data_IF_625490931487
#
_entry.id   IF_625490931487
#
_cell.length_a   1.000
_cell.length_b   1.000
_cell.length_c   1.000
_cell.angle_alpha   90.00
_cell.angle_beta   90.00
_cell.angle_gamma   90.00
#
_symmetry.space_group_name_H-M   'P 1'
#
loop_
_entity.id
_entity.type
_entity.pdbx_description
1 polymer ?
#
# COMPACT_ATOMS: atom_id res chain seq x y z
N UNK A 1 -9.91 10.22 -29.10
CA UNK A 1 -9.22 9.98 -27.22
C UNK A 1 -8.01 9.37 -27.94
N UNK A 2 -6.53 9.34 -27.82
CA UNK A 2 -5.28 9.11 -27.53
C UNK A 2 -5.47 8.28 -27.09
N UNK A 3 -4.80 6.75 -28.17
CA UNK A 3 -4.96 4.93 -27.24
C UNK A 3 -4.10 5.27 -26.41
N UNK A 4 -2.94 6.00 -25.95
CA UNK A 4 -2.19 5.64 -24.69
C UNK A 4 -3.00 6.07 -23.84
N UNK A 5 -4.03 7.35 -23.37
CA UNK A 5 -5.28 7.87 -22.54
C UNK A 5 -5.70 6.68 -22.63
N UNK A 6 -6.38 6.13 -23.31
CA UNK A 6 -7.44 5.21 -23.56
C UNK A 6 -6.98 3.36 -22.36
N UNK A 7 -5.71 3.49 -22.71
CA UNK A 7 -4.82 2.41 -22.17
C UNK A 7 -4.59 2.60 -20.81
N UNK A 8 -4.05 3.57 -20.51
CA UNK A 8 -4.39 4.59 -19.08
C UNK A 8 -5.28 4.23 -18.09
N UNK A 9 -6.50 4.60 -18.45
CA UNK A 9 -8.47 4.35 -17.98
C UNK A 9 -8.13 2.97 -17.92
N UNK A 10 -8.06 1.70 -18.83
CA UNK A 10 -8.05 0.70 -18.74
C UNK A 10 -7.12 0.09 -17.68
N UNK A 11 -5.80 0.78 -17.55
CA UNK A 11 -5.08 0.60 -16.55
C UNK A 11 -5.42 0.85 -15.15
N UNK A 12 -6.14 1.65 -14.88
CA UNK A 12 -6.72 2.20 -13.62
C UNK A 12 -8.10 1.08 -13.02
N UNK A 13 -8.69 0.80 -14.32
CA UNK A 13 -9.75 -0.30 -13.72
C UNK A 13 -9.35 -1.81 -13.31
N UNK A 14 -8.15 -1.66 -13.67
CA UNK A 14 -7.36 -3.35 -13.40
C UNK A 14 -6.94 -2.76 -11.89
N UNK A 15 -6.36 -1.85 -11.62
CA UNK A 15 -5.62 -1.45 -10.45
C UNK A 15 -6.84 -1.28 -9.89
N UNK A 16 -8.09 -0.57 -9.97
CA UNK A 16 -9.56 -0.81 -8.83
C UNK A 16 -9.70 -1.88 -8.27
N UNK A 17 -9.53 -2.86 -9.47
CA UNK A 17 -9.82 -4.16 -8.87
C UNK A 17 -9.05 -4.91 -7.56
N UNK A 18 -7.58 -5.09 -8.20
CA UNK A 18 -6.62 -5.11 -7.41
C UNK A 18 -6.93 -4.41 -6.24
N UNK A 19 -6.85 -3.59 -6.18
CA UNK A 19 -6.93 -2.76 -4.21
C UNK A 19 -7.91 -3.38 -3.62
N UNK A 20 -9.42 -3.29 -4.67
CA UNK A 20 -9.86 -3.72 -3.53
C UNK A 20 -9.85 -5.49 -2.83
N UNK A 21 -9.73 -5.83 -3.59
CA UNK A 21 -8.66 -7.79 -3.83
C UNK A 21 -8.18 -7.53 -2.39
N UNK A 22 -7.13 -6.64 -2.40
CA UNK A 22 -6.45 -6.41 -1.32
C UNK A 22 -7.17 -5.87 0.33
N UNK A 23 -7.89 -4.90 -0.28
CA UNK A 23 -8.76 -4.18 0.86
C UNK A 23 -9.37 -5.27 1.74
N UNK A 24 -9.97 -6.51 0.86
CA UNK A 24 -10.48 -7.62 1.58
C UNK A 24 -10.05 -8.55 1.98
N UNK A 25 -8.52 -8.72 1.59
CA UNK A 25 -7.48 -9.69 2.10
C UNK A 25 -6.64 -9.59 3.32
N UNK A 26 -7.47 -8.20 3.62
CA UNK A 26 -6.12 -7.31 4.38
C UNK A 26 -6.95 -7.68 6.12
N UNK A 27 -5.96 -8.37 7.15
CA UNK A 27 -6.22 -8.82 8.33
C UNK A 27 -5.81 -7.45 8.90
N UNK A 28 -5.02 -6.56 9.01
CA UNK A 28 -4.95 -5.37 9.84
C UNK A 28 -5.79 -4.31 9.27
N UNK A 29 -6.28 -3.85 10.54
CA UNK A 29 -7.19 -2.63 10.13
C UNK A 29 -6.68 -1.51 9.61
N UNK A 30 -5.64 -0.98 9.86
CA UNK A 30 -5.22 0.28 9.27
C UNK A 30 -4.71 0.15 7.68
N UNK A 31 -4.22 -1.25 7.54
CA UNK A 31 -4.08 -1.62 5.94
C UNK A 31 -5.63 -1.74 4.97
N UNK A 32 -6.44 -2.40 5.94
CA UNK A 32 -7.56 -2.60 5.04
C UNK A 32 -8.21 -0.95 5.08
N UNK A 33 -8.52 -0.04 6.53
CA UNK A 33 -9.10 1.22 5.29
C UNK A 33 -7.77 1.62 4.81
N UNK A 34 -6.65 1.73 4.81
CA UNK A 34 -5.89 2.23 3.57
C UNK A 34 -6.23 1.96 2.31
N UNK A 35 -6.28 0.70 2.05
CA UNK A 35 -6.61 0.41 0.66
C UNK A 35 -8.46 0.56 0.34
N UNK A 36 -9.14 0.58 1.42
CA UNK A 36 -10.57 1.23 1.04
C UNK A 36 -10.59 2.79 0.73
N UNK A 37 -9.74 3.81 1.21
CA UNK A 37 -8.91 5.23 1.01
C UNK A 37 -8.52 5.20 -0.88
N UNK A 38 -7.32 4.19 -1.05
CA UNK A 38 -6.71 4.10 -2.26
C UNK A 38 -7.77 3.62 -3.04
N UNK A 39 -8.76 2.92 -2.71
CA UNK A 39 -9.87 2.14 -4.03
C UNK A 39 -10.54 3.55 -4.84
N UNK A 40 -11.36 4.48 -3.82
CA UNK A 40 -11.97 5.54 -3.71
C UNK A 40 -11.10 6.45 -4.75
N UNK A 41 -10.31 6.87 -4.08
CA UNK A 41 -8.80 7.67 -4.75
C UNK A 41 -8.44 7.50 -6.59
N UNK A 42 -8.13 5.85 -6.35
CA UNK A 42 -8.26 5.38 -8.28
C UNK A 42 -9.17 5.54 -9.12
N UNK A 43 -10.67 5.12 -8.30
CA UNK A 43 -12.32 5.89 -8.84
C UNK A 43 -12.18 7.06 -9.37
N UNK A 44 -11.96 7.73 -8.28
CA UNK A 44 -11.99 9.70 -8.86
C UNK A 44 -10.77 9.85 -10.06
N UNK A 45 -9.95 9.61 -9.58
CA UNK A 45 -8.99 9.96 -10.89
C UNK A 45 -9.10 9.06 -12.17
N UNK A 46 -9.52 8.25 -12.19
CA UNK A 46 -9.91 7.77 -13.41
C UNK A 46 -11.23 8.19 -13.97
N UNK A 47 -11.70 8.61 -12.94
CA UNK A 47 -13.29 9.76 -13.37
C UNK A 47 -12.46 10.90 -14.35
N UNK A 48 -11.76 11.86 -13.37
CA UNK A 48 -11.34 12.77 -13.32
C UNK A 48 -10.85 13.17 -15.44
N UNK A 49 -9.32 12.03 -15.20
CA UNK A 49 -9.13 11.93 -16.46
C UNK A 49 -10.07 11.54 -17.78
N UNK A 50 -10.90 10.47 -17.37
CA UNK A 50 -11.82 9.91 -18.72
C UNK A 50 -12.78 11.43 -18.96
N UNK A 51 -12.90 12.10 -18.41
CA UNK A 51 -13.83 13.36 -18.36
C UNK A 51 -12.87 14.38 -19.28
N UNK A 52 -11.72 14.25 -18.53
CA UNK A 52 -10.59 15.86 -19.41
C UNK A 52 -10.51 14.89 -20.78
N UNK A 53 -10.51 13.68 -20.78
CA UNK A 53 -9.99 13.01 -22.65
C UNK A 53 -11.57 13.51 -23.22
N UNK A 54 -12.39 12.96 -22.93
CA UNK A 54 -13.33 12.97 -23.37
C UNK A 54 -14.04 14.63 -24.08
N UNK A 55 -13.59 15.58 -23.06
CA UNK A 55 -13.83 16.80 -22.81
C UNK A 55 -12.99 17.44 -24.35
N UNK A 56 -11.68 16.93 -24.41
CA UNK A 56 -10.50 17.54 -25.22
C UNK A 56 -10.86 16.82 -26.48
N UNK A 57 -11.61 15.66 -26.73
CA UNK A 57 -11.46 14.79 -28.05
C UNK A 57 -13.14 14.92 -28.61
N UNK A 58 -14.06 15.97 -28.06
CA UNK A 58 -15.29 16.36 -27.96
C UNK A 58 -15.91 14.88 -28.42
N UNK A 59 -15.24 13.47 -27.95
CA UNK A 59 -15.69 12.06 -28.25
C UNK A 59 -16.31 11.51 -27.03
N UNK A 60 -17.18 11.12 -26.84
CA UNK A 60 -17.82 10.21 -25.27
C UNK A 60 -17.33 8.90 -25.50
N UNK A 61 -16.78 7.94 -24.71
CA UNK A 61 -16.18 6.72 -24.40
C UNK A 61 -17.80 5.77 -24.85
N UNK A 62 -17.64 5.10 -25.14
CA UNK A 62 -18.67 3.71 -25.39
C UNK A 62 -18.66 2.68 -24.29
N UNK A 63 -19.96 2.48 -23.80
CA UNK A 63 -20.35 1.29 -22.67
C UNK A 63 -19.45 0.15 -22.93
N UNK A 64 -18.67 -0.33 -23.61
CA UNK A 64 -17.82 -1.39 -23.93
C UNK A 64 -16.29 -1.16 -23.99
N UNK A 65 -15.73 -0.13 -23.74
CA UNK A 65 -14.26 0.75 -23.54
C UNK A 65 -13.79 0.16 -22.59
N UNK A 66 -14.21 0.15 -21.47
CA UNK A 66 -13.84 -0.56 -20.38
C UNK A 66 -13.53 -2.12 -20.15
N UNK A 67 -12.66 -2.27 -21.00
CA UNK A 67 -11.84 -4.12 -20.46
C UNK A 67 -10.60 -3.42 -19.44
N UNK A 68 -10.85 -3.88 -18.26
CA UNK A 68 -10.12 -3.55 -17.24
C UNK A 68 -9.24 -4.90 -17.67
N UNK A 69 -7.42 -4.03 -17.90
CA UNK A 69 -6.56 -5.40 -17.92
C UNK A 69 -6.16 -5.42 -16.56
N UNK A 70 -6.01 -7.20 -16.24
CA UNK A 70 -5.81 -7.70 -15.26
C UNK A 70 -4.32 -7.22 -14.73
N UNK A 71 -4.46 -6.92 -13.70
CA UNK A 71 -3.36 -6.84 -12.62
C UNK A 71 -3.21 -8.17 -11.47
N UNK A 72 -2.16 -8.64 -11.50
CA UNK A 72 -1.29 -9.51 -11.21
C UNK A 72 -0.56 -9.12 -9.21
N UNK A 73 -1.34 -9.58 -8.26
CA UNK A 73 -0.65 -8.68 -6.97
C UNK A 73 0.23 -9.52 -6.94
N UNK A 74 1.40 -8.82 -6.16
CA UNK A 74 2.26 -9.66 -5.56
C UNK A 74 2.08 -9.43 -4.04
N UNK A 75 2.56 -8.18 -3.94
CA UNK A 75 2.63 -7.53 -2.57
C UNK A 75 1.93 -5.94 -2.59
N UNK A 76 1.12 -6.05 -1.31
CA UNK A 76 0.49 -4.20 -1.04
C UNK A 76 1.68 -2.84 -1.29
N UNK A 77 2.83 -3.42 -1.40
CA UNK A 77 4.10 -2.08 -1.39
C UNK A 77 4.42 -2.63 -3.13
N UNK A 78 4.48 -3.34 -3.56
CA UNK A 78 4.97 -3.91 -5.22
C UNK A 78 3.06 -3.06 -5.94
N UNK A 79 2.29 -3.25 -4.86
CA UNK A 79 0.78 -2.68 -6.21
C UNK A 79 1.21 -1.40 -6.43
N UNK A 80 1.54 -0.45 -5.41
CA UNK A 80 1.55 1.09 -4.59
C UNK A 80 3.06 1.38 -6.31
N UNK A 81 3.88 0.59 -5.99
CA UNK A 81 4.94 0.88 -6.72
C UNK A 81 4.33 0.94 -8.42
N UNK A 82 3.92 -0.24 -8.78
CA UNK A 82 3.42 -0.49 -9.78
C UNK A 82 2.46 0.86 -10.47
N UNK A 83 1.45 1.10 -9.76
CA UNK A 83 0.58 2.20 -9.98
C UNK A 83 1.30 3.53 -9.76
N UNK A 84 2.41 3.83 -8.98
CA UNK A 84 2.81 4.93 -9.16
C UNK A 84 3.73 4.95 -10.91
N UNK A 85 4.46 3.98 -11.06
CA UNK A 85 5.50 3.67 -12.16
C UNK A 85 4.31 3.81 -13.26
N UNK A 86 3.18 3.38 -13.51
CA UNK A 86 2.18 3.35 -14.38
C UNK A 86 2.38 5.27 -14.74
N UNK A 87 1.72 5.66 -13.26
CA UNK A 87 1.06 7.14 -13.45
C UNK A 87 2.35 7.81 -14.02
N UNK A 88 3.63 7.89 -13.57
CA UNK A 88 4.65 8.73 -13.88
C UNK A 88 5.01 8.14 -15.42
N UNK A 89 4.57 6.91 -15.84
CA UNK A 89 5.13 7.06 -17.52
C UNK A 89 3.59 7.48 -18.06
N UNK A 90 2.45 7.35 -17.72
CA UNK A 90 1.70 8.17 -18.24
C UNK A 90 1.78 10.02 -18.43
N UNK A 91 2.36 10.13 -17.31
CA UNK A 91 2.26 11.72 -16.78
C UNK A 91 3.72 12.38 -18.42
N UNK A 92 4.96 11.48 -18.37
CA UNK A 92 6.05 11.34 -19.40
C UNK A 92 5.48 11.53 -20.92
N UNK A 93 3.99 10.71 -21.01
CA UNK A 93 3.56 10.92 -22.18
C UNK A 93 2.79 12.00 -22.69
N UNK A 94 2.11 12.91 -21.77
CA UNK A 94 1.50 14.03 -21.85
C UNK A 94 2.10 15.08 -21.61
N UNK A 95 3.80 15.17 -21.09
CA UNK A 95 4.26 16.32 -20.99
C UNK A 95 4.58 16.64 -22.73
N UNK A 96 4.45 15.73 -24.07
CA UNK A 96 4.82 15.59 -24.83
C UNK A 96 3.66 16.03 -25.80
N UNK A 97 2.60 16.38 -25.19
CA UNK A 97 1.64 16.86 -25.86
C UNK A 97 1.55 18.68 -25.65
N UNK A 98 0.59 18.72 -26.57
CA UNK A 98 0.31 20.41 -26.24
C UNK A 98 -0.16 21.33 -25.18
N UNK A 99 -0.20 22.17 -25.25
CA UNK A 99 -1.55 22.91 -24.00
C UNK A 99 -3.22 22.69 -23.76
N UNK A 100 -3.73 22.15 -24.73
CA UNK A 100 -4.73 21.48 -24.59
C UNK A 100 -5.09 20.26 -23.42
N UNK A 101 -3.69 19.75 -23.08
CA UNK A 101 -3.81 18.74 -22.39
C UNK A 101 -3.14 19.59 -21.00
N UNK A 102 -2.76 20.57 -20.64
CA UNK A 102 -2.39 20.96 -18.86
C UNK A 102 -2.66 20.66 -17.95
N UNK A 103 -4.34 20.91 -18.05
CA UNK A 103 -5.65 20.38 -16.96
C UNK A 103 -5.13 19.43 -16.57
N UNK A 104 -5.30 18.19 -17.45
CA UNK A 104 -4.87 16.74 -17.22
C UNK A 104 -3.35 16.33 -16.81
N UNK A 105 -2.18 16.88 -17.15
CA UNK A 105 -0.82 17.34 -16.41
C UNK A 105 -0.94 17.70 -15.25
N UNK A 106 -1.87 18.54 -14.66
CA UNK A 106 -2.00 18.96 -13.02
C UNK A 106 -2.58 17.46 -12.42
N UNK A 107 -3.70 17.26 -13.03
CA UNK A 107 -3.93 16.13 -12.37
C UNK A 107 -3.54 15.29 -11.80
N UNK A 108 -2.84 14.92 -12.60
CA UNK A 108 -1.73 13.55 -12.68
C UNK A 108 -0.36 13.93 -11.73
N UNK A 109 -0.15 15.00 -12.14
CA UNK A 109 0.50 15.14 -10.84
C UNK A 109 0.46 15.46 -9.20
N UNK A 110 -0.93 15.64 -9.03
CA UNK A 110 -1.43 15.95 -7.80
C UNK A 110 -1.97 14.15 -7.60
N UNK A 111 -1.94 13.14 -8.79
CA UNK A 111 -2.42 11.76 -8.04
C UNK A 111 -1.14 11.28 -7.92
N UNK A 112 0.03 11.95 -8.55
CA UNK A 112 1.16 11.15 -8.31
C UNK A 112 1.75 11.65 -6.60
N UNK A 113 1.64 12.65 -6.44
CA UNK A 113 1.81 13.18 -5.07
C UNK A 113 1.17 12.65 -3.80
N UNK A 114 -0.51 12.30 -4.28
CA UNK A 114 -1.33 11.22 -3.48
C UNK A 114 -0.55 9.87 -3.32
N UNK A 115 -0.26 9.20 -4.65
CA UNK A 115 0.47 7.92 -4.21
C UNK A 115 1.44 7.86 -4.15
N UNK A 116 2.54 8.75 -3.62
CA UNK A 116 3.69 8.63 -2.82
C UNK A 116 3.92 8.81 -1.32
N UNK A 117 2.46 9.66 -0.76
CA UNK A 117 1.81 9.58 0.55
C UNK A 117 1.25 8.18 0.82
N UNK A 118 0.64 7.74 -0.13
CA UNK A 118 0.04 6.10 -0.05
C UNK A 118 0.91 5.48 0.42
N UNK A 119 1.87 5.40 0.01
CA UNK A 119 3.36 5.00 0.07
C UNK A 119 4.51 4.63 1.29
N UNK A 120 4.21 6.17 1.77
CA UNK A 120 4.67 6.30 3.16
C UNK A 120 3.41 5.80 3.86
N UNK A 121 1.90 5.99 3.71
CA UNK A 121 1.55 5.31 4.80
C UNK A 121 1.36 4.11 4.84
N UNK A 122 1.50 3.14 4.05
CA UNK A 122 1.33 1.62 4.08
C UNK A 122 3.04 1.25 4.62
N UNK A 123 4.27 1.83 4.07
CA UNK A 123 5.33 1.45 4.75
C UNK A 123 5.06 1.33 6.51
N UNK A 124 4.47 2.84 7.06
CA UNK A 124 4.68 3.35 8.49
C UNK A 124 3.33 2.03 9.03
N UNK A 125 2.28 1.73 8.11
CA UNK A 125 1.84 0.48 9.06
C UNK A 125 2.20 -0.49 8.76
N UNK A 126 3.18 -0.73 8.16
CA UNK A 126 4.07 -2.75 7.66
C UNK A 126 5.06 -2.31 9.28
N UNK A 127 5.44 -1.14 9.57
CA UNK A 127 6.41 -1.17 10.38
C UNK A 127 5.79 -1.99 12.05
N UNK A 128 4.74 -0.70 11.88
CA UNK A 128 4.34 -0.93 12.99
C UNK A 128 3.57 -2.12 13.65
N UNK A 129 2.76 -2.97 12.48
CA UNK A 129 2.69 -4.51 12.35
C UNK A 129 3.72 -5.33 12.93
N UNK A 130 4.67 -5.10 11.99
CA UNK A 130 6.28 -5.89 12.65
C UNK A 130 6.42 -5.45 14.20
N UNK A 131 6.42 -4.55 14.26
CA UNK A 131 7.02 -3.91 15.75
C UNK A 131 5.86 -4.96 16.26
N UNK A 132 4.63 -4.80 16.55
CA UNK A 132 3.57 -5.48 16.93
C UNK A 132 4.21 -6.98 17.22
N UNK A 133 4.26 -7.17 16.01
CA UNK A 133 4.58 -9.34 15.57
C UNK A 133 5.72 -9.35 16.55
N UNK A 134 6.67 -8.83 16.68
CA UNK A 134 7.86 -8.80 17.60
C UNK A 134 7.56 -8.77 18.50
N UNK A 135 6.85 -7.78 19.39
CA UNK A 135 6.60 -7.71 20.91
C UNK A 135 5.86 -8.66 21.28
N UNK A 136 4.97 -9.53 20.36
CA UNK A 136 4.17 -10.58 20.66
C UNK A 136 4.62 -11.91 21.14
N UNK A 137 5.67 -12.21 20.07
CA UNK A 137 6.74 -13.43 19.98
C UNK A 137 7.45 -12.99 21.47
N UNK A 138 8.03 -11.58 21.79
CA UNK A 138 9.20 -11.64 23.14
C UNK A 138 8.04 -12.20 24.26
N UNK A 139 6.85 -11.45 23.89
CA UNK A 139 5.80 -11.55 25.20
C UNK A 139 5.52 -13.15 25.33
N UNK A 140 5.47 -14.36 24.42
CA UNK A 140 5.35 -15.57 23.70
C UNK A 140 6.42 -16.73 24.23
N UNK A 141 7.58 -16.32 23.98
CA UNK A 141 8.56 -17.06 24.50
C UNK A 141 8.73 -16.95 26.33
N UNK A 142 8.05 -17.38 27.15
CA UNK A 142 7.35 -17.60 28.39
C UNK A 142 8.43 -19.03 28.90
N UNK A 143 9.51 -18.83 29.46
CA UNK A 143 10.09 -19.71 30.03
C UNK A 143 9.65 -20.35 31.66
N UNK A 144 9.27 -21.78 31.71
CA UNK A 144 8.41 -21.95 32.93
C UNK A 144 10.13 -22.68 33.61
N UNK A 145 10.47 -22.10 34.97
CA UNK A 145 11.35 -22.40 35.77
C UNK A 145 11.10 -22.83 37.06
N UNK A 146 10.93 -24.07 37.42
CA UNK A 146 11.06 -25.14 38.62
C UNK A 146 12.32 -24.72 39.63
N UNK A 147 11.62 -24.06 40.68
CA UNK A 147 12.77 -24.21 41.58
C UNK A 147 12.34 -24.43 43.37
N UNK A 148 12.51 -25.73 44.08
CA UNK A 148 11.83 -26.24 44.94
C UNK A 148 10.08 -25.77 44.94
N UNK A 149 9.69 -26.90 44.22
CA UNK A 149 8.37 -27.18 43.93
C UNK A 149 7.26 -26.02 43.62
N UNK A 150 8.34 -24.50 43.57
CA UNK A 150 7.45 -23.31 42.66
C UNK A 150 7.70 -23.30 40.86
N UNK A 151 6.71 -22.92 40.19
CA UNK A 151 6.66 -22.79 38.86
C UNK A 151 6.72 -20.96 39.10
N UNK A 152 7.87 -20.42 37.81
CA UNK A 152 8.19 -19.58 37.60
C UNK A 152 8.20 -19.19 36.07
N UNK A 153 7.50 -18.25 35.92
CA UNK A 153 6.77 -17.90 34.15
C UNK A 153 7.76 -16.78 33.85
N UNK A 154 9.02 -16.55 33.11
CA UNK A 154 9.98 -15.94 33.25
C UNK A 154 9.73 -15.74 31.55
N UNK A 155 9.78 -14.05 30.97
CA UNK A 155 10.23 -13.43 29.65
C UNK A 155 11.59 -14.30 29.56
N UNK A 156 11.90 -14.13 28.09
CA UNK A 156 13.94 -13.80 27.85
C UNK A 156 14.07 -12.91 28.16
N UNK A 157 14.02 -11.42 28.23
CA UNK A 157 14.63 -11.00 29.01
C UNK A 157 14.81 -10.85 30.65
N UNK A 158 13.93 -11.16 31.10
CA UNK A 158 13.79 -11.31 32.86
C UNK A 158 14.70 -12.61 32.97
N UNK A 159 14.84 -13.84 32.07
CA UNK A 159 15.30 -14.92 31.97
C UNK A 159 16.98 -14.68 31.97
N UNK A 160 17.33 -13.36 30.82
CA UNK A 160 18.65 -12.98 30.62
C UNK A 160 19.06 -12.24 31.99
N UNK A 161 18.42 -10.82 32.25
CA UNK A 161 18.42 -10.13 33.88
C UNK A 161 19.01 -11.36 34.78
N UNK A 162 18.15 -12.47 34.91
CA UNK A 162 17.94 -13.38 35.91
C UNK A 162 19.56 -13.92 35.63
N UNK A 163 19.86 -14.44 34.50
CA UNK A 163 21.14 -15.30 34.55
C UNK A 163 22.30 -14.26 34.64
N UNK A 164 22.51 -13.00 33.92
CA UNK A 164 23.26 -12.15 34.50
C UNK A 164 23.63 -11.51 35.83
N UNK A 165 22.60 -11.59 36.42
CA UNK A 165 22.74 -11.55 38.09
C UNK A 165 23.26 -12.52 39.03
N UNK A 166 23.11 -13.59 38.08
CA UNK A 166 23.81 -14.99 39.03
C UNK A 166 25.45 -14.75 38.50
N UNK A 167 25.43 -14.55 37.80
CA UNK A 167 26.57 -15.07 36.94
C UNK A 167 27.43 -14.11 37.99
N UNK A 168 27.10 -12.52 38.01
CA UNK A 168 27.72 -11.75 39.12
C UNK A 168 27.92 -11.78 40.05
N UNK A 169 26.69 -12.28 40.79
CA UNK A 169 27.26 -13.23 42.25
C UNK A 169 28.15 -14.34 42.68
N UNK A 170 28.34 -15.02 41.31
CA UNK A 170 28.88 -16.27 41.92
C UNK A 170 30.46 -15.32 41.61
N UNK A 171 30.60 -14.33 40.15
CA UNK A 171 32.23 -14.25 39.75
C UNK A 171 32.72 -12.71 40.91
N UNK A 172 32.01 -12.24 41.78
CA UNK A 172 32.49 -11.47 42.69
C UNK A 172 32.56 -11.43 44.16
#
# INVERSE_FOLDING_TARGET
MKKFILDYICRLEGFKTACQNIHWSSRNMSQHKLFDEISESIRKHQDDISEVAQGIDGNRLSFNTLNGIAYKIETPSKFIEDMLKCTMGFYSKLEKLGNEYVGMKSDVEAYISELQKYQYLLDFTLKEELKRRLKNRLNENVYSISKGGVEFNLTENQLKEMITKSIKNILG
#
